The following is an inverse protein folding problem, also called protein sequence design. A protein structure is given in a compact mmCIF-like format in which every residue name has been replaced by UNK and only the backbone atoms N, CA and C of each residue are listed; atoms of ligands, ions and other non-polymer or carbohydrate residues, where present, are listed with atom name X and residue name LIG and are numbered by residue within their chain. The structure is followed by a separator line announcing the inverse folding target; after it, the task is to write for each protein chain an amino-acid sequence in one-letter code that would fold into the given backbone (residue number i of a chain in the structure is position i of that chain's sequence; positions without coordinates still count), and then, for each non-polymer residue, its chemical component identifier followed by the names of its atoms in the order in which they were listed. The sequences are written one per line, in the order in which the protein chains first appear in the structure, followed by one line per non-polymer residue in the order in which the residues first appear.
data_IF_247820974694
#
_entry.id   IF_247820974694
#
_cell.length_a   1.000
_cell.length_b   1.000
_cell.length_c   1.000
_cell.angle_alpha   90.00
_cell.angle_beta   90.00
_cell.angle_gamma   90.00
#
_symmetry.space_group_name_H-M   'P 1'
#
loop_
_entity.id
_entity.type
_entity.pdbx_description
1 polymer ?
#
# COMPACT_ATOMS: atom_id res chain seq x y z
N UNK A 1 8.59 -10.75 6.32
CA UNK A 1 7.69 -9.17 6.69
C UNK A 1 6.31 -9.19 7.22
N UNK A 2 5.89 -8.08 7.91
CA UNK A 2 4.48 -7.96 8.09
C UNK A 2 3.38 -7.60 6.92
N UNK A 3 2.55 -8.33 7.37
CA UNK A 3 1.56 -7.71 6.19
C UNK A 3 0.15 -7.67 6.72
N UNK A 4 -0.57 -6.94 6.27
CA UNK A 4 -1.72 -6.30 6.95
C UNK A 4 -3.36 -6.74 5.65
N UNK A 5 -4.04 -7.13 6.65
CA UNK A 5 -5.83 -7.61 5.97
C UNK A 5 -6.41 -6.10 5.62
N UNK A 6 -6.73 -5.81 4.31
CA UNK A 6 -7.39 -4.44 3.76
C UNK A 6 -8.10 -5.04 3.00
N UNK A 7 -9.57 -4.02 3.65
CA UNK A 7 -10.81 -4.83 2.87
C UNK A 7 -11.20 -3.91 1.44
N UNK A 8 -11.38 -4.29 1.00
CA UNK A 8 -11.74 -3.47 -0.88
C UNK A 8 -13.32 -4.09 -1.42
N UNK A 9 -14.15 -3.14 -1.83
CA UNK A 9 -15.15 -3.27 -2.25
C UNK A 9 -14.95 -3.77 -3.88
N UNK A 10 -16.03 -4.92 -4.47
CA UNK A 10 -15.62 -5.00 -5.60
C UNK A 10 -15.47 -4.53 -6.69
N UNK A 11 -15.99 -3.24 -6.91
CA UNK A 11 -15.90 -2.37 -7.60
C UNK A 11 -14.30 -1.77 -7.39
N UNK A 12 -13.26 -1.64 -6.71
CA UNK A 12 -11.87 -1.39 -6.06
C UNK A 12 -11.22 -2.66 -6.86
N UNK A 13 -11.75 -3.63 -6.48
CA UNK A 13 -11.17 -4.94 -7.32
C UNK A 13 -11.27 -5.04 -8.19
N UNK A 14 -12.35 -4.92 -9.17
CA UNK A 14 -12.30 -4.36 -10.72
C UNK A 14 -11.34 -3.43 -11.49
N UNK A 15 -10.73 -2.44 -10.66
CA UNK A 15 -10.77 -1.17 -11.01
C UNK A 15 -8.66 -1.79 -10.73
N UNK A 16 -8.30 -2.30 -9.42
CA UNK A 16 -7.28 -3.60 -9.41
C UNK A 16 -7.20 -4.13 -10.50
N UNK A 17 -7.83 -5.05 -10.86
CA UNK A 17 -7.43 -5.94 -11.81
C UNK A 17 -7.58 -5.30 -13.43
N UNK A 18 -8.14 -4.67 -13.68
CA UNK A 18 -7.67 -3.87 -14.89
C UNK A 18 -6.06 -3.22 -15.05
N UNK A 19 -5.58 -2.74 -14.09
CA UNK A 19 -4.13 -2.13 -13.73
C UNK A 19 -3.14 -2.67 -13.28
N UNK A 20 -3.70 -3.95 -12.30
CA UNK A 20 -2.35 -4.25 -11.52
C UNK A 20 -2.03 -5.83 -12.04
N UNK A 21 -1.14 -5.96 -13.32
CA UNK A 21 0.27 -6.95 -13.87
C UNK A 21 0.51 -7.66 -13.18
N UNK A 22 0.55 -8.93 -13.48
CA UNK A 22 1.08 -10.08 -13.34
C UNK A 22 2.69 -10.27 -13.58
N UNK A 23 2.75 -9.73 -14.59
CA UNK A 23 4.27 -9.62 -15.17
C UNK A 23 4.46 -8.35 -16.19
N UNK A 24 5.66 -8.03 -16.24
CA UNK A 24 6.11 -7.25 -17.13
C UNK A 24 6.91 -7.69 -18.57
N UNK A 25 6.74 -6.90 -19.37
CA UNK A 25 7.42 -7.06 -20.88
C UNK A 25 9.15 -7.11 -20.60
N UNK A 26 9.94 -7.26 -21.32
CA UNK A 26 11.40 -7.64 -21.34
C UNK A 26 12.45 -6.74 -20.94
N UNK A 27 12.04 -5.21 -20.21
CA UNK A 27 12.76 -4.21 -19.52
C UNK A 27 13.04 -4.32 -18.11
N UNK A 28 12.85 -5.66 -17.67
CA UNK A 28 13.25 -6.06 -16.16
C UNK A 28 14.09 -5.37 -15.24
N UNK A 29 15.72 -5.52 -16.22
CA UNK A 29 16.49 -5.62 -15.26
C UNK A 29 17.23 -4.55 -14.70
N UNK A 30 16.59 -3.41 -14.46
CA UNK A 30 17.21 -1.96 -14.12
C UNK A 30 15.43 -1.79 -12.62
N UNK A 31 14.54 -2.75 -12.63
CA UNK A 31 13.49 -2.32 -11.15
C UNK A 31 13.99 -2.83 -9.88
N UNK A 32 14.44 -2.47 -9.12
CA UNK A 32 14.85 -2.31 -7.89
C UNK A 32 13.44 -3.48 -7.35
N UNK A 33 12.06 -2.42 -7.42
CA UNK A 33 11.11 -3.23 -6.81
C UNK A 33 9.89 -2.75 -7.82
N UNK A 34 9.55 -4.19 -9.10
CA UNK A 34 8.84 -4.35 -10.36
C UNK A 34 7.55 -3.33 -10.11
N UNK A 35 7.00 -3.11 -10.92
CA UNK A 35 5.32 -2.27 -10.55
C UNK A 35 4.49 -3.76 -10.89
N UNK A 36 4.17 -4.87 -11.04
CA UNK A 36 4.07 -6.36 -10.81
C UNK A 36 4.33 -6.93 -9.54
N UNK A 37 3.18 -7.55 -9.45
CA UNK A 37 2.99 -8.58 -8.13
C UNK A 37 2.01 -9.54 -8.83
N UNK A 38 2.60 -11.50 -9.12
CA UNK A 38 1.71 -12.09 -9.21
C UNK A 38 1.04 -12.76 -8.20
N UNK A 39 1.75 -12.56 -6.99
CA UNK A 39 0.70 -12.53 -5.40
C UNK A 39 -0.50 -11.78 -5.48
N UNK A 40 -0.12 -10.41 -5.54
CA UNK A 40 -1.27 -9.66 -5.63
C UNK A 40 -2.38 -9.92 -6.60
N UNK A 41 -1.80 -9.85 -7.72
CA UNK A 41 -2.96 -10.57 -9.12
C UNK A 41 -3.64 -11.54 -8.41
N UNK A 42 -3.02 -12.58 -8.06
CA UNK A 42 -3.71 -13.79 -7.69
C UNK A 42 -4.89 -13.96 -6.80
N UNK A 43 -4.69 -12.98 -5.56
CA UNK A 43 -5.36 -12.31 -4.70
C UNK A 43 -6.66 -12.00 -5.28
N UNK A 44 -6.43 -10.62 -6.02
CA UNK A 44 -7.56 -9.88 -6.59
C UNK A 44 -8.80 -10.99 -7.44
N UNK A 45 -7.83 -11.64 -8.28
CA UNK A 45 -8.39 -12.46 -9.38
C UNK A 45 -9.56 -13.65 -8.42
N UNK A 46 -8.92 -14.11 -7.41
CA UNK A 46 -9.33 -15.08 -6.22
C UNK A 46 -10.40 -14.37 -5.39
N UNK A 47 -10.51 -13.08 -4.98
CA UNK A 47 -11.09 -12.18 -4.65
C UNK A 47 -12.32 -11.90 -5.80
N UNK A 48 -12.75 -11.79 -6.18
CA UNK A 48 -13.22 -11.52 -7.86
C UNK A 48 -14.11 -12.54 -8.44
N UNK A 49 -13.38 -14.23 -8.08
CA UNK A 49 -13.82 -15.36 -8.11
C UNK A 49 -14.75 -15.61 -6.74
N UNK A 50 -14.59 -15.45 -6.06
CA UNK A 50 -15.73 -16.02 -4.79
C UNK A 50 -17.05 -14.90 -4.96
N UNK A 51 -17.24 -13.96 -6.14
CA UNK A 51 -18.15 -13.64 -6.28
C UNK A 51 -18.82 -12.21 -4.51
N UNK A 52 -17.85 -11.98 -3.71
CA UNK A 52 -18.39 -11.24 -2.80
C UNK A 52 -18.69 -9.66 -2.93
N UNK A 53 -19.51 -8.65 -2.12
CA UNK A 53 -18.92 -7.35 -2.55
C UNK A 53 -18.19 -6.83 -1.92
N UNK A 54 -17.34 -7.09 -0.77
CA UNK A 54 -16.25 -7.07 -0.33
C UNK A 54 -15.33 -8.36 0.03
N UNK A 55 -13.88 -7.63 -0.49
CA UNK A 55 -12.81 -9.13 0.38
C UNK A 55 -11.56 -8.63 1.02
N UNK A 56 -11.07 -9.30 1.75
CA UNK A 56 -9.70 -9.12 2.40
C UNK A 56 -8.66 -9.17 1.58
N UNK A 57 -7.64 -8.10 1.42
CA UNK A 57 -6.45 -8.68 0.37
C UNK A 57 -5.39 -8.41 1.73
N UNK A 58 -3.86 -9.31 1.49
CA UNK A 58 -3.49 -9.86 2.45
C UNK A 58 -2.03 -8.87 1.90
N UNK A 59 -1.88 -7.41 2.19
CA UNK A 59 -1.26 -6.22 1.64
C UNK A 59 0.04 -6.17 3.03
N UNK A 60 1.67 -6.10 1.84
CA UNK A 60 2.52 -5.82 2.40
C UNK A 60 3.32 -4.73 1.91
N UNK A 61 4.34 -4.11 1.76
CA UNK A 61 4.94 -2.87 1.66
C UNK A 61 4.83 -3.36 0.15
N UNK A 62 5.42 -4.07 -0.66
CA UNK A 62 5.91 -4.62 -1.85
C UNK A 62 4.48 -4.26 -2.65
N UNK A 63 3.11 -4.80 -2.15
CA UNK A 63 1.81 -4.95 -2.76
C UNK A 63 1.27 -3.41 -2.54
N UNK A 64 1.52 -2.80 -1.49
CA UNK A 64 1.12 -1.25 -1.15
C UNK A 64 2.08 -0.56 -2.58
N UNK A 65 3.16 -0.44 -2.99
CA UNK A 65 4.19 0.13 -3.87
C UNK A 65 3.45 -0.21 -5.28
N UNK A 66 3.07 -1.65 -5.78
CA UNK A 66 2.62 -1.97 -7.11
C UNK A 66 1.25 -1.19 -7.10
N UNK A 67 0.52 -1.19 -5.89
CA UNK A 67 -0.38 -0.40 -6.38
C UNK A 67 -0.82 1.29 -6.53
N UNK A 68 0.19 1.74 -5.69
CA UNK A 68 0.42 3.22 -5.69
C UNK A 68 0.46 3.57 -6.94
N UNK A 69 1.63 2.75 -7.61
CA UNK A 69 2.01 2.97 -9.08
C UNK A 69 1.31 2.71 -10.17
N UNK A 70 0.10 1.92 -10.21
CA UNK A 70 -0.68 1.47 -10.92
C UNK A 70 -2.35 3.08 -11.09
N UNK A 71 -2.28 2.59 -9.55
CA UNK A 71 -3.52 3.52 -9.24
C UNK A 71 -3.43 4.85 -9.21
N UNK A 72 -4.29 5.62 -9.68
CA UNK A 72 -4.39 7.61 -10.20
C UNK A 72 -5.82 7.59 -9.13
N UNK A 73 -5.45 8.92 -8.45
CA UNK A 73 -6.44 9.37 -7.48
C UNK A 73 -8.08 9.76 -8.24
N UNK A 74 -7.88 10.38 -9.46
CA UNK A 74 -9.45 10.14 -10.52
C UNK A 74 -9.43 9.25 -11.01
N UNK A 75 -9.03 8.15 -11.31
CA UNK A 75 -9.46 6.82 -11.45
C UNK A 75 -11.16 6.45 -11.12
N UNK A 76 -11.75 5.56 -11.87
CA UNK A 76 -13.50 5.89 -12.21
C UNK A 76 -13.29 4.38 -12.47
N UNK A 77 -14.21 3.75 -11.86
CA UNK A 77 -14.94 2.45 -12.23
C UNK A 77 -15.66 2.83 -13.85
N UNK A 78 -16.39 1.33 -15.09
CA UNK A 78 -17.14 2.04 -15.90
C UNK A 78 -18.12 2.43 -15.57
N UNK A 79 -18.27 2.59 -14.63
CA UNK A 79 -19.50 3.71 -14.40
C UNK A 79 -19.35 4.99 -14.14
N UNK A 80 -18.02 5.26 -13.79
CA UNK A 80 -17.72 6.74 -13.47
C UNK A 80 -17.90 7.28 -12.28
N UNK A 81 -17.82 6.15 -11.24
CA UNK A 81 -17.50 6.37 -10.06
C UNK A 81 -15.67 6.66 -9.54
N UNK A 82 -15.69 7.77 -9.20
CA UNK A 82 -14.34 7.80 -8.42
C UNK A 82 -13.73 6.74 -7.08
N UNK A 83 -13.03 5.75 -7.70
CA UNK A 83 -12.04 5.11 -6.86
C UNK A 83 -10.73 5.26 -6.32
N UNK A 84 -9.84 5.73 -7.16
CA UNK A 84 -8.72 5.65 -7.14
C UNK A 84 -8.12 6.20 -6.12
N UNK A 85 -9.13 7.69 -5.48
CA UNK A 85 -8.82 8.31 -4.20
C UNK A 85 -9.18 7.32 -3.35
N UNK A 86 -10.26 6.54 -2.81
CA UNK A 86 -10.47 4.97 -1.98
C UNK A 86 -9.26 4.23 -1.59
N UNK A 87 -9.08 3.94 -2.66
CA UNK A 87 -8.54 2.72 -2.87
C UNK A 87 -6.66 3.25 -2.23
N UNK A 88 -5.89 4.24 -2.85
CA UNK A 88 -4.87 4.62 -2.39
C UNK A 88 -5.18 5.37 -1.04
N UNK A 89 -6.23 5.68 -0.32
CA UNK A 89 -6.10 5.90 0.94
C UNK A 89 -5.88 5.08 2.05
N UNK A 90 -6.90 3.77 1.52
CA UNK A 90 -6.53 2.24 2.37
C UNK A 90 -4.93 2.27 1.82
N UNK A 91 -4.50 2.11 0.92
CA UNK A 91 -2.84 2.24 0.72
C UNK A 91 -1.82 2.43 1.51
N UNK A 92 -1.70 4.27 1.51
CA UNK A 92 -1.00 5.08 2.36
C UNK A 92 -1.29 4.59 3.80
N UNK A 93 -2.37 4.40 4.35
CA UNK A 93 -2.84 4.11 5.85
C UNK A 93 -2.24 2.79 5.69
N UNK A 94 -2.38 1.64 5.03
CA UNK A 94 -1.51 0.35 5.27
C UNK A 94 0.27 0.61 5.35
N UNK A 95 0.29 1.55 4.35
CA UNK A 95 2.13 1.66 4.49
C UNK A 95 2.47 2.36 5.62
N UNK A 96 2.04 3.24 6.44
CA UNK A 96 2.11 3.90 7.46
C UNK A 96 1.92 3.13 8.54
N UNK A 97 1.07 2.03 8.68
CA UNK A 97 0.99 1.11 9.71
C UNK A 97 2.12 -0.28 9.82
N UNK A 98 2.27 -0.41 8.51
CA UNK A 98 3.51 -1.45 8.36
C UNK A 98 4.77 -1.10 8.31
N UNK A 99 5.12 0.40 8.10
CA UNK A 99 6.03 1.15 8.60
C UNK A 99 6.40 1.55 10.47
N UNK A 100 4.95 1.40 10.94
CA UNK A 100 5.27 2.07 12.79
C UNK A 100 5.17 0.64 13.39
N UNK A 101 4.30 -0.46 12.35
CA UNK A 101 3.99 -1.22 13.49
C UNK A 101 2.62 -1.47 14.01
N UNK A 102 1.59 -0.66 13.95
CA UNK A 102 0.40 -0.34 14.37
C UNK A 102 -0.31 -1.21 13.41
N UNK A 103 -1.37 -2.09 13.80
CA UNK A 103 -2.64 -2.31 13.23
C UNK A 103 -3.50 -1.05 12.81
N UNK A 104 -4.13 -0.86 11.65
CA UNK A 104 -4.95 -0.15 11.34
C UNK A 104 -5.94 -0.41 12.15
N UNK A 105 -6.56 0.53 13.47
CA UNK A 105 -8.13 0.09 13.74
C UNK A 105 -8.65 1.62 13.42
N UNK A 106 -10.09 1.48 13.98
CA UNK A 106 -10.84 2.59 13.16
C UNK A 106 -10.28 4.26 13.67
N UNK A 107 -9.68 4.44 14.30
CA UNK A 107 -8.89 6.17 15.22
C UNK A 107 -7.97 6.33 14.53
N UNK A 108 -8.09 6.24 12.91
CA UNK A 108 -6.95 6.70 12.53
C UNK A 108 -6.21 8.53 12.34
N UNK A 109 -7.14 9.53 13.07
CA UNK A 109 -6.63 10.73 13.24
C UNK A 109 -5.41 10.81 14.58
N UNK A 110 -5.66 10.21 15.63
CA UNK A 110 -4.96 9.64 16.31
C UNK A 110 -3.32 8.85 16.11
N UNK A 111 -3.50 8.16 15.44
CA UNK A 111 -2.47 7.39 14.79
C UNK A 111 -1.80 8.52 14.22
N UNK A 112 -1.92 9.44 13.32
CA UNK A 112 -1.24 9.83 12.40
C UNK A 112 -0.20 11.07 13.40
N UNK A 113 -0.71 11.76 14.84
CA UNK A 113 0.18 12.40 15.28
C UNK A 113 0.50 12.16 16.05
N UNK A 114 0.19 10.74 16.40
CA UNK A 114 1.56 9.44 17.64
C UNK A 114 2.29 9.18 16.32
N UNK A 115 2.71 8.91 15.19
CA UNK A 115 3.35 8.75 14.19
C UNK A 115 4.39 9.84 13.55
N UNK A 116 3.64 11.21 13.45
CA UNK A 116 4.88 12.77 13.51
C UNK A 116 5.11 12.50 14.75
N UNK A 117 5.04 12.15 15.67
CA UNK A 117 6.08 12.63 17.18
C UNK A 117 6.79 11.51 16.81
N UNK A 118 6.85 10.35 16.69
CA UNK A 118 7.19 9.54 17.11
C UNK A 118 8.51 9.33 15.97
N UNK A 119 8.32 9.85 14.59
CA UNK A 119 9.58 9.90 13.67
C UNK A 119 10.21 11.27 14.02
N UNK A 120 9.89 12.40 14.79
CA UNK A 120 10.69 13.24 15.26
C UNK A 120 11.30 13.18 16.26
N UNK A 121 11.35 12.45 17.36
CA UNK A 121 12.24 12.05 18.39
C UNK A 121 13.64 11.20 18.09
N UNK A 122 14.28 10.41 16.90
CA UNK A 122 14.87 10.20 16.02
C UNK A 122 16.02 10.91 15.79
N UNK A 123 16.40 11.95 16.81
CA UNK A 123 17.78 12.71 16.34
C UNK A 123 18.95 11.83 16.55
N UNK A 124 20.39 11.52 16.07
CA UNK A 124 21.51 10.88 16.36
C UNK A 124 21.72 11.66 17.42
N UNK A 125 22.08 10.99 18.74
CA UNK A 125 22.77 11.56 19.81
C UNK A 125 24.38 12.02 18.82
N UNK A 126 24.86 13.65 18.84
CA UNK A 126 26.15 13.23 19.25
C UNK A 126 27.09 13.01 19.62
N UNK A 127 27.93 11.94 18.83
CA UNK A 127 29.03 11.46 19.62
C UNK A 127 29.88 12.43 20.39
N UNK A 128 30.22 12.28 21.79
CA UNK A 128 30.90 12.86 21.96
C UNK A 128 32.44 12.28 21.52
N UNK A 129 33.24 12.98 21.37
CA UNK A 129 35.06 12.86 20.92
C UNK A 129 35.88 13.18 21.12
N UNK A 130 36.30 14.20 21.82
CA UNK A 130 37.90 15.00 22.02
C UNK A 130 38.62 14.49 20.95
N UNK A 131 40.02 15.83 20.64
CA UNK A 131 40.99 15.71 19.69
C UNK A 131 41.51 17.06 19.24
N UNK A 132 42.37 17.41 20.33
CA UNK A 132 43.88 18.23 20.17
C UNK A 132 43.63 18.45 18.60
N UNK A 133 44.52 20.33 19.04
CA UNK A 133 45.62 20.62 18.85
C UNK A 133 45.29 22.23 19.09
#
# INVERSE_FOLDING_TARGET
MDRLNVEFSREELWLLHDHVRHEMGPAEDHWRLPPVSKDLNDQVAFALAVEQDTAMLDLDEPCCLVIDYWIRRGMTNRFGVQLGESILTKVFKTRQSLAMGFKTSRDGDRAYFEALAAAGDDKPEESSGLGLI
#
